data_IF_925936247225
#
_entry.id   IF_925936247225
#
_cell.length_a   1.000
_cell.length_b   1.000
_cell.length_c   1.000
_cell.angle_alpha   90.00
_cell.angle_beta   90.00
_cell.angle_gamma   90.00
#
_symmetry.space_group_name_H-M   'P 1'
#
loop_
_entity.id
_entity.type
_entity.pdbx_description
1 polymer ?
#
# COMPACT_ATOMS: atom_id res chain seq x y z
N UNK A 1 -2.58 -19.29 3.18
CA UNK A 1 -1.42 -18.55 2.37
C UNK A 1 -0.76 -19.89 2.06
N UNK A 2 -0.27 -20.42 1.26
CA UNK A 2 -0.09 -21.94 0.60
C UNK A 2 1.84 -21.89 1.39
N UNK A 3 2.34 -22.66 2.04
CA UNK A 3 3.60 -23.07 2.54
C UNK A 3 4.15 -21.64 3.56
N UNK A 4 3.41 -21.95 4.97
CA UNK A 4 3.89 -22.00 5.89
C UNK A 4 4.75 -20.54 6.36
N UNK A 5 4.50 -19.51 6.06
CA UNK A 5 4.30 -18.18 6.09
C UNK A 5 2.97 -17.15 6.43
N UNK A 6 3.36 -16.23 7.55
CA UNK A 6 2.12 -15.54 7.88
C UNK A 6 2.21 -13.86 7.33
N UNK A 7 1.67 -13.63 7.19
CA UNK A 7 1.01 -12.37 6.82
C UNK A 7 0.37 -11.42 7.50
N UNK A 8 0.70 -10.20 8.03
CA UNK A 8 0.57 -9.05 8.58
C UNK A 8 -0.44 -8.06 7.76
N UNK A 9 -0.97 -7.14 7.88
CA UNK A 9 -2.17 -6.31 7.10
C UNK A 9 -2.47 -5.41 8.44
N UNK A 10 -2.96 -3.87 7.55
CA UNK A 10 -3.41 -2.86 9.05
C UNK A 10 -4.67 -2.61 7.84
N UNK A 11 -6.18 -2.26 8.68
CA UNK A 11 -6.93 -1.67 8.32
C UNK A 11 -6.42 0.18 8.27
N UNK A 12 -5.72 0.19 9.28
CA UNK A 12 -5.57 1.53 9.69
C UNK A 12 -4.02 2.31 9.00
N UNK A 13 -3.42 1.37 8.27
CA UNK A 13 -2.27 1.78 8.01
C UNK A 13 -2.42 1.47 5.94
N UNK A 14 -2.80 2.51 5.43
CA UNK A 14 -2.52 1.51 3.84
C UNK A 14 -1.62 1.29 3.62
N UNK A 15 -1.37 0.27 2.91
CA UNK A 15 0.11 0.07 1.68
C UNK A 15 1.05 -1.08 2.89
N UNK A 16 0.76 -0.55 4.34
CA UNK A 16 0.99 -1.96 5.09
C UNK A 16 0.32 -3.26 4.74
N UNK A 17 1.84 -4.06 4.30
CA UNK A 17 2.07 -5.83 4.34
C UNK A 17 3.41 -6.00 4.27
N UNK A 18 3.04 -7.26 5.50
CA UNK A 18 4.68 -7.93 6.04
C UNK A 18 4.19 -9.14 5.89
N UNK A 19 5.85 -10.32 5.59
CA UNK A 19 5.18 -11.59 5.56
C UNK A 19 6.51 -12.13 6.17
N UNK A 20 6.46 -13.14 6.66
CA UNK A 20 7.44 -13.76 7.72
C UNK A 20 7.01 -15.53 7.74
N UNK A 21 8.00 -16.13 8.18
CA UNK A 21 8.16 -17.64 8.63
C UNK A 21 7.24 -18.06 9.93
N UNK A 22 7.40 -16.81 10.96
CA UNK A 22 6.46 -16.68 12.46
C UNK A 22 6.02 -15.72 12.60
N UNK A 23 4.95 -15.72 13.47
CA UNK A 23 4.53 -14.54 13.97
C UNK A 23 4.93 -13.13 14.27
N UNK A 24 6.07 -13.71 14.89
CA UNK A 24 6.77 -12.90 15.55
C UNK A 24 7.91 -12.07 14.60
N UNK A 25 8.28 -13.11 13.85
CA UNK A 25 9.16 -12.17 13.09
C UNK A 25 8.45 -11.22 11.62
N UNK A 26 7.39 -11.83 11.58
CA UNK A 26 6.45 -11.13 10.96
C UNK A 26 5.84 -9.63 11.33
N UNK A 27 5.69 -9.68 12.85
CA UNK A 27 5.37 -8.46 13.32
C UNK A 27 6.77 -7.31 13.54
N UNK A 28 7.89 -7.57 13.46
CA UNK A 28 8.99 -7.25 13.60
C UNK A 28 9.12 -6.31 12.01
N UNK A 29 8.89 -6.86 11.39
CA UNK A 29 8.92 -6.64 9.87
C UNK A 29 7.57 -5.89 9.50
N UNK A 30 6.84 -5.88 10.22
CA UNK A 30 5.43 -4.88 9.60
C UNK A 30 5.85 -3.70 10.63
N UNK A 31 6.30 -3.61 12.19
CA UNK A 31 6.36 -2.37 12.64
C UNK A 31 7.85 -1.59 12.07
N UNK A 32 8.65 -2.03 11.26
CA UNK A 32 9.57 -1.40 10.61
C UNK A 32 9.25 -0.62 9.18
N UNK A 33 8.20 -1.61 8.40
CA UNK A 33 7.29 -1.13 7.32
C UNK A 33 6.73 0.38 7.47
N UNK A 34 5.67 -0.09 9.17
CA UNK A 34 4.74 0.94 9.60
C UNK A 34 5.69 2.25 9.44
N UNK A 35 7.11 2.18 10.65
CA UNK A 35 7.52 3.11 10.61
C UNK A 35 7.74 4.31 9.17
N UNK A 36 8.62 3.26 8.49
CA UNK A 36 9.20 3.87 7.61
C UNK A 36 7.27 4.92 6.22
N UNK A 37 6.54 3.89 6.06
CA UNK A 37 5.36 4.64 5.82
C UNK A 37 4.92 5.76 6.31
N UNK A 38 4.90 6.12 7.79
CA UNK A 38 4.48 6.65 8.58
C UNK A 38 5.66 8.06 8.00
N UNK A 39 6.50 7.85 8.33
CA UNK A 39 7.88 8.63 7.63
C UNK A 39 7.85 9.26 6.21
N UNK A 40 7.65 8.38 5.20
CA UNK A 40 7.51 8.81 3.64
C UNK A 40 5.69 9.37 3.99
N UNK A 41 4.63 9.29 4.55
CA UNK A 41 3.71 10.01 4.12
C UNK A 41 4.03 11.46 4.74
N UNK A 42 4.49 11.75 6.08
CA UNK A 42 4.86 13.22 6.57
C UNK A 42 6.23 13.90 5.58
N UNK A 43 6.62 12.99 5.00
CA UNK A 43 7.40 13.86 3.63
C UNK A 43 6.70 14.37 2.54
N UNK A 44 5.77 13.21 2.15
CA UNK A 44 5.27 13.19 0.99
C UNK A 44 3.84 14.33 1.19
N UNK A 45 3.48 14.76 2.33
CA UNK A 45 2.25 15.75 2.38
C UNK A 45 3.27 16.72 1.63
N UNK A 46 4.54 17.14 1.69
CA UNK A 46 4.47 18.59 1.17
C UNK A 46 4.64 18.86 -0.35
N UNK A 47 3.98 17.19 -1.12
CA UNK A 47 4.72 17.49 -2.59
C UNK A 47 3.89 16.73 -4.01
N UNK A 48 3.05 16.51 -3.60
CA UNK A 48 1.69 16.08 -4.47
C UNK A 48 0.65 16.98 -4.68
N UNK A 49 1.26 18.00 -5.42
CA UNK A 49 0.23 18.51 -6.33
C UNK A 49 0.05 17.88 -7.69
N UNK A 50 -0.96 16.67 -7.32
CA UNK A 50 -1.65 16.67 -8.22
C UNK A 50 -2.00 17.45 -9.86
N UNK A 51 -2.54 17.39 -11.07
CA UNK A 51 -2.27 17.98 -11.96
C UNK A 51 -4.18 17.78 -11.44
N UNK A 52 -4.97 18.87 -11.59
CA UNK A 52 -6.52 18.52 -11.68
C UNK A 52 -7.02 18.06 -12.90
N UNK A 53 -7.65 16.67 -12.71
CA UNK A 53 -8.45 15.68 -13.06
C UNK A 53 -9.25 16.69 -13.81
N UNK A 54 -9.66 16.47 -15.43
CA UNK A 54 -10.45 17.47 -16.01
C UNK A 54 -11.62 16.60 -16.11
N UNK A 55 -12.48 16.98 -15.64
CA UNK A 55 -14.19 16.24 -16.12
C UNK A 55 -14.72 16.05 -16.93
N UNK A 56 -13.75 16.11 -17.98
CA UNK A 56 -14.03 15.32 -19.63
C UNK A 56 -12.93 14.86 -19.94
N UNK A 57 -12.98 13.21 -19.99
CA UNK A 57 -12.19 12.28 -20.84
C UNK A 57 -12.53 11.06 -21.48
N UNK A 58 -12.47 11.36 -22.59
CA UNK A 58 -12.72 10.61 -24.01
C UNK A 58 -11.80 8.89 -23.61
N UNK A 59 -12.83 8.10 -23.80
CA UNK A 59 -12.13 6.56 -23.67
C UNK A 59 -13.13 5.54 -24.86
N UNK A 60 -11.93 5.27 -25.24
CA UNK A 60 -12.49 3.96 -26.45
C UNK A 60 -13.07 2.84 -25.87
N UNK A 61 -14.67 2.99 -26.06
CA UNK A 61 -14.91 1.57 -25.05
C UNK A 61 -14.77 0.86 -26.61
N UNK A 62 -14.43 -0.38 -26.06
CA UNK A 62 -14.13 -1.41 -26.63
C UNK A 62 -14.41 -2.64 -25.75
N UNK A 63 -15.98 -2.78 -27.03
CA UNK A 63 -16.73 -3.91 -27.20
C UNK A 63 -16.25 -4.98 -27.78
N UNK A 64 -15.76 -6.52 -27.07
CA UNK A 64 -15.55 -7.38 -28.22
C UNK A 64 -17.33 -8.63 -27.99
N UNK A 65 -17.18 -8.95 -28.70
CA UNK A 65 -18.66 -9.98 -29.60
C UNK A 65 -17.97 -11.41 -29.56
#
# INVERSE_FOLDING_TARGET
>A
LPEGMYLATSDNLQGLVAQGRTVTETLEIARDIAKKLIESKNEKSDVIKLPQVDNNMDYPLVIGI
#
